data_IF_678283655537
#
_entry.id   IF_678283655537
#
_cell.length_a   1.000
_cell.length_b   1.000
_cell.length_c   1.000
_cell.angle_alpha   90.00
_cell.angle_beta   90.00
_cell.angle_gamma   90.00
#
_symmetry.space_group_name_H-M   'P 1'
#
loop_
_entity.id
_entity.type
_entity.pdbx_description
1 polymer ?
#
# COMPACT_ATOMS: atom_id res chain seq x y z
N UNK A 1 2.52 12.80 4.04
CA UNK A 1 1.29 12.29 3.76
C UNK A 1 1.74 10.68 3.47
N UNK A 2 0.71 9.75 3.55
CA UNK A 2 0.90 8.13 3.01
C UNK A 2 0.02 7.91 2.28
N UNK A 3 -0.09 7.54 0.72
CA UNK A 3 -0.76 7.11 0.01
C UNK A 3 -0.62 5.67 -0.59
N UNK A 4 -1.62 4.97 -0.14
CA UNK A 4 -1.02 3.08 -0.96
C UNK A 4 -2.02 2.87 -2.24
N UNK A 5 -1.30 2.58 -3.31
CA UNK A 5 -1.96 1.92 -4.24
C UNK A 5 -1.44 2.59 -5.63
N UNK A 6 -2.14 2.38 -6.61
CA UNK A 6 -3.07 1.72 -7.37
C UNK A 6 -2.67 0.20 -6.44
N UNK A 7 -3.28 -0.40 -5.74
CA UNK A 7 -2.95 -1.52 -5.28
C UNK A 7 -4.51 -2.61 -5.08
N UNK A 8 -4.14 -4.07 -5.10
CA UNK A 8 -4.82 -5.28 -4.53
C UNK A 8 -4.86 -5.13 -2.93
N UNK A 9 -5.63 -4.71 -2.11
CA UNK A 9 -5.50 -4.85 -0.55
C UNK A 9 -6.81 -6.33 -0.33
N UNK A 10 -5.96 -7.74 -0.32
CA UNK A 10 -6.14 -8.75 0.31
C UNK A 10 -6.92 -8.58 1.65
N UNK A 11 -6.69 -8.13 2.57
CA UNK A 11 -7.47 -7.91 3.43
C UNK A 11 -9.10 -7.29 3.16
N UNK A 12 -9.29 -6.18 2.34
CA UNK A 12 -9.97 -6.00 1.89
C UNK A 12 -11.30 -6.87 1.12
N UNK A 13 -10.26 -7.50 0.09
CA UNK A 13 -11.06 -8.36 -0.84
C UNK A 13 -11.29 -9.62 -0.26
N UNK A 14 -10.79 -10.15 1.07
CA UNK A 14 -11.45 -11.32 1.83
C UNK A 14 -12.47 -10.96 2.75
N UNK A 15 -12.72 -9.64 2.97
CA UNK A 15 -13.57 -9.34 3.36
C UNK A 15 -15.09 -8.72 2.99
N UNK A 16 -15.08 -8.48 1.48
CA UNK A 16 -16.11 -8.16 0.65
C UNK A 16 -16.72 -10.13 0.30
N UNK A 17 -15.57 -11.56 0.30
CA UNK A 17 -15.83 -12.23 0.25
C UNK A 17 -16.61 -13.07 1.06
N UNK A 18 -16.40 -12.69 2.30
CA UNK A 18 -17.29 -13.16 3.41
C UNK A 18 -18.76 -12.76 3.28
N UNK A 19 -19.41 -11.66 2.50
CA UNK A 19 -20.50 -11.49 2.24
C UNK A 19 -20.97 -12.59 1.45
N UNK A 20 -22.53 -12.61 2.20
CA UNK A 20 -23.29 -13.80 1.74
C UNK A 20 -23.54 -13.65 0.07
N UNK A 21 -23.67 -14.47 -0.45
CA UNK A 21 -23.52 -14.22 -2.45
C UNK A 21 -22.58 -13.66 -3.29
N UNK A 22 -21.80 -13.47 -1.98
CA UNK A 22 -20.16 -13.18 -3.16
C UNK A 22 -19.33 -14.90 -3.19
N UNK A 23 -19.40 -14.73 -4.59
CA UNK A 23 -18.39 -15.90 -4.94
C UNK A 23 -16.84 -15.38 -4.87
N UNK A 24 -16.69 -14.47 -5.54
CA UNK A 24 -15.04 -13.95 -5.46
C UNK A 24 -15.11 -12.40 -5.19
N UNK A 25 -14.37 -12.10 -5.24
CA UNK A 25 -13.60 -10.46 -5.15
C UNK A 25 -12.28 -10.24 -5.24
N UNK A 26 -12.00 -9.23 -6.14
CA UNK A 26 -11.11 -8.13 -5.75
C UNK A 26 -11.31 -6.72 -5.99
N UNK A 27 -10.70 -6.15 -4.34
CA UNK A 27 -10.54 -4.84 -4.16
C UNK A 27 -9.41 -4.07 -4.40
N UNK A 28 -9.65 -2.55 -4.79
CA UNK A 28 -8.59 -1.88 -5.33
C UNK A 28 -8.16 -0.67 -4.30
N UNK A 29 -7.35 -0.72 -3.64
CA UNK A 29 -6.82 0.55 -2.93
C UNK A 29 -6.28 1.91 -3.91
N UNK A 30 -6.87 2.98 -4.34
CA UNK A 30 -6.63 4.00 -5.31
C UNK A 30 -6.21 5.32 -4.69
N UNK A 31 -5.14 6.44 -4.77
CA UNK A 31 -4.74 7.01 -4.47
C UNK A 31 -5.90 8.27 -5.01
N UNK A 32 -6.13 9.27 -4.22
CA UNK A 32 -6.82 10.43 -5.34
C UNK A 32 -6.10 11.41 -5.69
N UNK A 33 -5.72 11.55 -7.09
CA UNK A 33 -4.77 12.15 -7.64
C UNK A 33 -4.80 13.35 -7.41
N UNK A 34 -6.11 14.29 -7.29
CA UNK A 34 -5.59 15.67 -6.69
C UNK A 34 -5.37 16.08 -5.42
N UNK A 35 -5.17 14.96 -4.51
CA UNK A 35 -4.77 14.87 -3.11
C UNK A 35 -3.15 14.83 -3.22
N UNK A 36 -2.99 13.37 -4.34
CA UNK A 36 -1.64 13.46 -4.48
C UNK A 36 -0.98 14.70 -4.61
N UNK A 37 -1.30 15.79 -6.03
CA UNK A 37 -0.93 16.45 -6.46
C UNK A 37 -0.66 18.06 -5.25
N UNK A 38 -1.72 18.10 -4.74
CA UNK A 38 -1.78 19.17 -3.39
C UNK A 38 -0.60 18.93 -2.87
N UNK A 39 -0.33 17.75 -2.57
CA UNK A 39 0.23 17.13 -1.33
C UNK A 39 1.61 17.71 -2.02
N UNK A 40 2.24 17.27 -3.32
CA UNK A 40 3.73 17.87 -4.37
C UNK A 40 3.79 18.90 -4.21
N UNK A 41 2.37 19.96 -4.31
CA UNK A 41 2.56 21.20 -4.50
C UNK A 41 3.21 21.79 -2.86
N UNK A 42 3.01 21.52 -2.44
CA UNK A 42 3.62 21.72 -0.67
C UNK A 42 2.47 22.72 -0.03
N UNK A 43 1.12 22.59 -0.36
CA UNK A 43 0.16 23.33 -0.06
C UNK A 43 -0.45 22.43 1.23
N UNK A 44 0.21 21.73 1.77
CA UNK A 44 -0.12 20.85 3.07
C UNK A 44 -1.17 20.85 3.43
N UNK A 45 -1.95 20.17 2.81
CA UNK A 45 -3.90 20.33 2.98
C UNK A 45 -3.69 19.44 4.41
N UNK A 46 -5.16 19.67 5.31
CA UNK A 46 -5.66 18.64 6.00
C UNK A 46 -6.62 17.64 5.08
N UNK A 47 -6.31 16.55 5.34
CA UNK A 47 -6.81 15.59 4.61
C UNK A 47 -7.81 14.25 5.02
N UNK A 48 -9.07 14.12 5.21
CA UNK A 48 -9.77 12.74 5.95
C UNK A 48 -9.35 11.62 5.00
N UNK A 49 -9.55 10.24 5.74
CA UNK A 49 -9.39 9.37 5.08
C UNK A 49 -10.12 9.25 3.59
N UNK A 50 -11.28 9.41 3.53
CA UNK A 50 -12.28 9.87 2.15
C UNK A 50 -11.56 10.61 1.15
N UNK A 51 -10.71 11.63 0.91
CA UNK A 51 -9.92 12.55 0.29
C UNK A 51 -8.54 12.03 -0.19
N UNK A 52 -8.11 11.01 0.64
CA UNK A 52 -6.88 10.61 0.40
C UNK A 52 -7.04 8.64 -0.46
N UNK A 53 -7.98 8.28 -0.79
CA UNK A 53 -8.69 6.78 -1.24
C UNK A 53 -9.79 6.68 -1.55
N UNK A 54 -9.90 6.32 -2.73
CA UNK A 54 -10.96 5.75 -3.59
C UNK A 54 -10.53 3.82 -3.10
N UNK A 55 -12.21 3.25 -3.35
CA UNK A 55 -12.39 1.96 -2.89
C UNK A 55 -12.63 1.49 -4.30
N UNK A 56 -12.16 0.70 -5.21
CA UNK A 56 -12.78 0.15 -6.38
C UNK A 56 -12.87 -1.63 -6.59
N UNK A 57 -13.61 -1.71 -6.48
CA UNK A 57 -14.40 -3.68 -5.99
C UNK A 57 -14.69 -4.37 -7.25
N UNK A 58 -14.58 -5.30 -7.52
CA UNK A 58 -14.91 -6.34 -8.39
C UNK A 58 -15.15 -7.62 -8.04
N UNK A 59 -16.88 -7.68 -8.19
CA UNK A 59 -17.34 -8.94 -7.34
C UNK A 59 -17.82 -9.50 -8.89
N UNK A 60 -17.50 -11.07 -8.11
CA UNK A 60 -18.16 -12.12 -8.83
C UNK A 60 -19.77 -12.53 -7.63
N UNK A 61 -20.40 -12.80 -8.33
CA UNK A 61 -21.87 -12.91 -7.49
C UNK A 61 -21.75 -14.40 -7.70
N UNK A 62 -22.69 -14.89 -6.46
CA UNK A 62 -23.03 -16.07 -7.15
C UNK A 62 -24.63 -16.27 -7.41
N UNK A 63 -24.67 -17.33 -8.12
CA UNK A 63 -26.33 -17.28 -8.99
C UNK A 63 -27.54 -16.57 -8.55
N UNK A 64 -28.37 -16.07 -8.53
CA UNK A 64 -29.43 -15.37 -8.01
C UNK A 64 -28.95 -14.39 -6.99
N UNK A 65 -28.07 -14.32 -6.50
CA UNK A 65 -27.25 -13.60 -5.16
C UNK A 65 -28.46 -11.76 -5.48
N UNK A 66 -28.71 -11.50 -4.45
CA UNK A 66 -28.93 -10.13 -4.23
C UNK A 66 -27.78 -8.68 -4.84
N UNK A 67 -27.39 -8.48 -6.30
CA UNK A 67 -26.15 -7.39 -6.05
C UNK A 67 -26.71 -6.26 -5.17
N UNK A 68 -28.27 -5.73 -5.19
CA UNK A 68 -28.17 -4.26 -4.49
C UNK A 68 -27.60 -4.60 -2.70
N UNK A 69 -28.08 -5.62 -2.16
CA UNK A 69 -27.74 -6.35 -0.93
C UNK A 69 -26.29 -6.50 -0.52
N UNK A 70 -25.60 -7.26 -1.71
CA UNK A 70 -23.94 -7.38 -1.26
C UNK A 70 -23.58 -5.61 -1.87
N UNK A 71 -23.85 -4.62 -2.89
CA UNK A 71 -23.36 -3.71 -2.62
C UNK A 71 -23.76 -2.63 -1.76
N UNK A 72 -24.70 -2.93 -1.14
CA UNK A 72 -24.60 -1.89 0.03
C UNK A 72 -24.58 -2.60 1.47
N UNK A 73 -23.96 -3.64 1.63
CA UNK A 73 -23.09 -4.54 2.58
C UNK A 73 -21.40 -4.03 1.99
N UNK A 74 -21.49 -3.63 1.06
CA UNK A 74 -20.17 -3.56 0.73
C UNK A 74 -19.71 -2.26 1.37
N UNK A 75 -20.50 -1.17 0.82
CA UNK A 75 -20.57 0.39 0.88
C UNK A 75 -20.61 0.29 2.42
N UNK A 76 -21.48 0.36 3.04
CA UNK A 76 -21.46 0.33 4.38
C UNK A 76 -20.80 -0.37 5.54
N UNK A 77 -19.53 -1.43 5.24
CA UNK A 77 -18.81 -2.47 5.89
C UNK A 77 -17.79 -1.40 6.83
N UNK A 78 -18.24 -1.63 8.28
CA UNK A 78 -17.16 -0.85 9.10
C UNK A 78 -15.94 -1.20 9.23
N UNK A 79 -14.94 0.04 9.44
CA UNK A 79 -13.87 -0.13 9.13
C UNK A 79 -12.74 -0.15 7.28
N UNK A 80 -13.65 -0.85 6.75
CA UNK A 80 -13.37 -1.26 5.34
C UNK A 80 -13.85 -0.12 4.34
N UNK A 81 -15.09 0.33 4.10
CA UNK A 81 -15.56 0.72 3.00
C UNK A 81 -16.55 1.86 3.76
N UNK A 82 -16.77 2.21 4.41
CA UNK A 82 -17.87 3.07 4.96
C UNK A 82 -17.60 4.53 5.32
N UNK A 83 -16.08 4.86 5.41
CA UNK A 83 -14.85 5.80 5.34
C UNK A 83 -14.81 6.45 3.69
N UNK A 84 -15.14 5.85 3.04
CA UNK A 84 -14.45 5.15 1.58
C UNK A 84 -15.22 5.76 0.36
N UNK A 85 -15.06 6.60 -0.44
CA UNK A 85 -15.63 6.51 -1.78
C UNK A 85 -15.51 5.36 -2.23
N UNK A 86 -16.70 4.06 -2.52
CA UNK A 86 -16.30 2.87 -3.34
C UNK A 86 -17.26 2.48 -4.39
N UNK A 87 -16.48 2.31 -5.35
CA UNK A 87 -17.49 1.90 -6.27
C UNK A 87 -17.20 0.27 -6.31
N UNK A 88 -18.68 -0.53 -7.01
CA UNK A 88 -18.56 -1.69 -6.91
C UNK A 88 -18.98 -2.27 -8.33
N UNK A 89 -18.42 -3.35 -8.79
CA UNK A 89 -18.27 -3.98 -10.28
C UNK A 89 -18.87 -4.87 -10.18
N UNK A 90 -20.25 -5.83 -10.58
CA UNK A 90 -20.22 -6.96 -10.96
C UNK A 90 -19.71 -7.66 -12.09
N UNK A 91 -18.85 -8.59 -12.37
CA UNK A 91 -18.32 -8.87 -13.35
C UNK A 91 -18.17 -10.36 -13.40
N UNK A 92 -17.95 -11.05 -14.50
CA UNK A 92 -17.93 -12.99 -14.54
C UNK A 92 -16.81 -12.99 -13.78
N UNK A 93 -16.70 -14.80 -13.43
CA UNK A 93 -15.32 -15.17 -12.93
C UNK A 93 -14.44 -14.98 -13.86
N UNK A 94 -14.53 -15.06 -15.45
CA UNK A 94 -13.59 -15.38 -16.38
C UNK A 94 -12.62 -13.88 -16.41
N UNK A 95 -13.32 -13.11 -16.55
CA UNK A 95 -13.30 -11.24 -16.35
C UNK A 95 -12.45 -11.07 -14.93
N UNK A 96 -12.47 -11.36 -13.96
CA UNK A 96 -11.70 -11.47 -12.43
C UNK A 96 -10.49 -11.83 -12.72
N UNK A 97 -10.60 -13.48 -13.49
CA UNK A 97 -9.29 -13.66 -13.52
C UNK A 97 -8.31 -14.03 -14.50
N UNK A 98 -8.94 -13.06 -15.70
CA UNK A 98 -8.35 -12.32 -17.01
C UNK A 98 -7.71 -11.15 -16.48
N UNK A 99 -8.30 -9.84 -15.85
CA UNK A 99 -7.56 -8.92 -15.55
C UNK A 99 -7.32 -8.63 -14.19
N UNK A 100 -8.04 -9.31 -13.54
CA UNK A 100 -7.41 -9.15 -12.17
C UNK A 100 -7.24 -10.39 -11.34
N UNK A 101 -5.87 -10.93 -12.03
CA UNK A 101 -5.62 -12.30 -11.12
C UNK A 101 -4.30 -11.59 -10.69
N UNK A 102 -3.73 -10.82 -10.80
CA UNK A 102 -2.38 -10.57 -10.52
C UNK A 102 -2.87 -9.63 -8.92
N UNK A 103 -1.24 -9.66 -8.43
CA UNK A 103 -1.31 -8.80 -7.41
C UNK A 103 -0.71 -7.45 -7.06
N UNK A 104 -0.86 -6.91 -7.94
CA UNK A 104 -0.39 -4.89 -8.64
C UNK A 104 -0.13 -4.60 -7.20
N UNK A 105 0.45 -3.42 -6.15
CA UNK A 105 0.67 -2.70 -5.36
C UNK A 105 1.46 -1.08 -5.45
N UNK A 106 1.19 -0.26 -4.90
CA UNK A 106 2.11 0.77 -5.18
C UNK A 106 2.19 2.04 -3.73
N UNK A 107 2.47 3.40 -3.45
CA UNK A 107 1.99 4.03 -2.98
C UNK A 107 3.51 4.97 -2.70
N UNK A 108 3.30 6.13 -2.04
CA UNK A 108 4.12 7.03 -1.82
C UNK A 108 3.69 7.49 -0.51
N UNK A 109 5.30 7.83 0.09
CA UNK A 109 5.19 9.12 1.60
C UNK A 109 5.79 9.71 1.06
N UNK A 110 5.03 10.92 1.39
CA UNK A 110 5.44 12.43 0.99
C UNK A 110 5.75 13.22 2.08
N UNK A 111 6.74 13.87 2.30
CA UNK A 111 7.18 14.91 3.06
C UNK A 111 6.88 16.40 2.61
N UNK A 112 6.12 17.37 3.17
CA UNK A 112 6.54 18.76 2.93
C UNK A 112 6.94 19.21 3.69
N UNK A 113 7.81 20.72 3.96
CA UNK A 113 8.59 21.41 4.93
C UNK A 113 8.74 22.78 4.46
N UNK A 114 9.67 23.38 5.07
CA UNK A 114 9.77 25.02 4.86
C UNK A 114 10.94 25.08 6.22
N UNK A 115 11.91 26.02 5.58
CA UNK A 115 12.96 26.36 6.19
C UNK A 115 12.88 27.94 6.24
N UNK A 116 14.26 28.18 6.60
CA UNK A 116 14.59 29.96 6.71
C UNK A 116 13.48 30.82 7.81
N UNK A 117 13.94 31.76 8.07
CA UNK A 117 13.64 32.56 9.39
C UNK A 117 11.79 33.04 9.10
N UNK A 118 11.58 33.20 7.40
CA UNK A 118 10.34 33.84 7.23
C UNK A 118 9.80 32.56 6.38
N UNK A 119 9.76 31.49 6.70
CA UNK A 119 9.37 30.27 5.50
C UNK A 119 9.24 30.25 4.64
N UNK A 120 10.18 30.96 3.57
CA UNK A 120 10.07 31.09 2.30
C UNK A 120 11.18 29.92 1.51
N UNK A 121 11.29 28.72 2.10
CA UNK A 121 12.19 28.06 1.33
C UNK A 121 11.66 26.67 1.41
N UNK A 122 10.68 26.54 0.60
CA UNK A 122 9.74 24.87 0.36
C UNK A 122 10.71 23.72 0.27
N UNK A 123 10.40 22.35 0.70
CA UNK A 123 11.19 21.60 0.72
C UNK A 123 9.87 20.13 0.09
N UNK A 124 10.70 19.25 -0.39
CA UNK A 124 9.80 18.38 -1.00
C UNK A 124 10.87 16.75 -0.52
N UNK A 125 10.24 15.96 -0.11
CA UNK A 125 10.84 14.59 0.07
C UNK A 125 9.73 13.42 -0.51
N UNK A 126 10.36 12.85 -0.97
CA UNK A 126 8.65 11.90 -2.05
C UNK A 126 9.49 10.23 -1.88
N UNK A 127 9.37 9.56 -1.80
CA UNK A 127 9.71 7.65 -2.01
C UNK A 127 8.58 7.25 -2.09
N UNK A 128 8.39 6.67 -3.62
CA UNK A 128 7.66 5.65 -4.37
C UNK A 128 8.02 4.34 -3.92
N UNK A 129 7.13 3.73 -4.62
CA UNK A 129 7.13 2.07 -4.58
C UNK A 129 6.02 1.96 -5.64
N UNK A 130 5.99 0.91 -6.98
CA UNK A 130 5.44 0.20 -8.37
C UNK A 130 5.73 -1.18 -8.34
N UNK A 131 4.66 -1.71 -7.97
CA UNK A 131 5.24 -2.80 -7.86
C UNK A 131 3.92 -4.31 -8.71
N UNK A 132 4.73 -4.94 -9.28
CA UNK A 132 3.76 -6.24 -9.74
C UNK A 132 3.44 -6.92 -9.73
N UNK A 133 4.40 -7.33 -8.72
CA UNK A 133 3.29 -8.32 -7.75
C UNK A 133 4.28 -7.44 -5.48
N UNK A 134 3.05 -7.21 -5.14
CA UNK A 134 3.38 -7.27 -3.83
C UNK A 134 4.12 -8.19 -3.00
N UNK A 135 3.21 -9.43 -2.90
CA UNK A 135 4.18 -10.49 -1.86
C UNK A 135 5.43 -10.54 -2.36
N UNK A 136 6.04 -10.54 -4.01
CA UNK A 136 7.22 -11.02 -4.39
C UNK A 136 8.10 -9.65 -3.54
N UNK A 137 8.03 -8.89 -3.59
CA UNK A 137 8.38 -7.46 -3.32
C UNK A 137 8.89 -7.35 -1.82
N UNK A 138 7.30 -8.37 -0.76
CA UNK A 138 7.44 -8.16 0.63
C UNK A 138 8.82 -9.40 1.21
N UNK A 139 8.49 -10.55 0.07
CA UNK A 139 9.47 -11.41 0.30
C UNK A 139 11.03 -11.05 0.33
N UNK A 140 10.74 -10.12 -0.74
CA UNK A 140 12.47 -9.70 -0.96
C UNK A 140 13.06 -8.58 -0.12
N UNK A 141 11.94 -7.83 0.78
CA UNK A 141 12.75 -6.71 1.59
C UNK A 141 12.45 -7.94 3.22
N UNK A 142 11.84 -9.57 3.14
CA UNK A 142 11.85 -10.01 4.53
C UNK A 142 13.63 -10.56 4.62
N UNK A 143 13.63 -10.81 3.21
CA UNK A 143 15.48 -11.61 2.93
C UNK A 143 16.50 -10.88 3.13
N UNK A 144 16.39 -9.66 2.40
CA UNK A 144 17.30 -8.02 3.04
C UNK A 144 17.29 -7.89 4.32
N UNK A 145 16.05 -8.35 5.46
CA UNK A 145 16.03 -8.32 6.68
C UNK A 145 16.92 -9.50 7.66
N UNK A 146 16.53 -10.26 6.86
CA UNK A 146 16.83 -11.92 7.72
C UNK A 146 18.42 -11.39 7.44
N UNK A 147 18.95 -11.23 6.63
CA UNK A 147 20.62 -10.99 6.25
C UNK A 147 20.90 -10.25 7.88
N UNK A 148 20.39 -8.68 7.58
CA UNK A 148 20.52 -7.85 8.64
C UNK A 148 20.27 -8.92 10.57
N UNK A 149 19.36 -9.64 10.84
CA UNK A 149 19.15 -9.91 11.83
C UNK A 149 20.26 -11.24 11.95
N UNK A 150 21.11 -12.31 10.91
CA UNK A 150 22.02 -13.04 11.01
C UNK A 150 23.21 -12.20 11.57
N UNK A 151 23.73 -10.98 11.14
CA UNK A 151 24.67 -9.99 10.95
C UNK A 151 24.77 -9.71 12.74
N UNK A 152 23.14 -9.38 12.89
CA UNK A 152 23.33 -8.82 14.12
C UNK A 152 23.43 -9.85 15.75
N UNK A 153 22.81 -10.92 15.03
CA UNK A 153 23.40 -12.09 16.31
C UNK A 153 24.44 -12.50 15.94
N UNK A 154 25.31 -12.38 14.98
CA UNK A 154 26.51 -13.02 15.05
C UNK A 154 27.52 -12.00 16.25
N UNK A 155 27.15 -10.47 16.11
CA UNK A 155 27.68 -9.43 16.74
C UNK A 155 27.29 -9.68 18.22
N UNK A 156 26.18 -10.99 19.19
CA UNK A 156 25.34 -11.14 19.90
C UNK A 156 24.19 -10.07 20.40
N UNK A 157 23.99 -9.75 19.65
CA UNK A 157 22.96 -8.88 19.86
C UNK A 157 21.70 -9.68 19.42
N UNK A 158 20.29 -9.59 20.60
CA UNK A 158 19.36 -10.06 20.95
C UNK A 158 18.32 -9.50 21.26
N UNK A 159 16.88 -9.71 20.80
CA UNK A 159 15.56 -8.83 21.36
C UNK A 159 14.46 -8.60 19.75
N UNK A 160 14.01 -7.43 20.35
CA UNK A 160 13.18 -7.43 19.03
C UNK A 160 13.35 -5.90 18.31
N UNK A 161 13.60 -6.13 17.45
CA UNK A 161 14.16 -5.19 16.03
C UNK A 161 13.13 -4.90 15.51
N UNK A 162 12.78 -3.61 14.79
CA UNK A 162 12.63 -3.33 13.61
C UNK A 162 13.09 -2.27 12.59
N UNK A 163 12.20 -2.52 11.74
CA UNK A 163 13.18 -1.32 10.37
C UNK A 163 13.64 -0.03 11.19
N UNK A 164 13.50 0.62 12.10
CA UNK A 164 14.42 1.73 12.64
C UNK A 164 15.55 2.02 13.52
N UNK A 165 15.46 0.55 13.63
CA UNK A 165 16.74 -0.49 14.86
C UNK A 165 17.89 -0.95 13.35
N UNK A 166 17.38 -0.87 12.56
CA UNK A 166 18.33 -1.58 11.25
C UNK A 166 19.18 -0.67 10.52
N UNK A 167 20.28 -0.45 10.31
CA UNK A 167 21.01 0.24 9.64
C UNK A 167 20.78 -0.37 7.98
N UNK A 168 20.75 0.09 6.83
CA UNK A 168 20.84 -0.58 5.70
C UNK A 168 22.13 -0.67 5.09
N UNK A 169 23.22 -0.69 6.00
CA UNK A 169 24.65 -1.80 5.37
C UNK A 169 24.55 -2.85 5.78
N UNK A 170 23.74 -3.35 6.99
CA UNK A 170 23.39 -4.56 7.60
C UNK A 170 22.94 -5.42 6.59
N UNK A 171 21.68 -5.08 5.63
CA UNK A 171 20.97 -5.55 4.91
C UNK A 171 21.54 -5.81 3.12
N UNK A 172 23.02 -5.08 3.13
CA UNK A 172 23.43 -5.45 1.74
C UNK A 172 24.45 -7.26 2.12
N UNK A 173 24.70 -7.50 1.13
CA UNK A 173 25.73 -8.83 0.91
C UNK A 173 26.84 -8.27 1.12
N UNK A 174 27.15 -6.58 0.51
CA UNK A 174 28.84 -6.16 0.19
C UNK A 174 29.40 -6.43 1.83
N UNK A 175 30.84 -6.01 1.55
CA UNK A 175 31.41 -5.33 2.33
C UNK A 175 31.42 -4.27 2.70
N UNK A 176 31.56 -3.89 4.40
CA UNK A 176 31.78 -1.76 4.39
C UNK A 176 32.24 -1.49 3.57
N UNK A 177 33.78 -1.80 3.04
CA UNK A 177 34.40 -1.19 2.28
C UNK A 177 33.71 -1.00 1.02
N UNK A 178 33.50 -1.83 0.45
CA UNK A 178 32.85 -1.99 -0.87
C UNK A 178 31.37 -1.07 -1.04
N UNK A 179 30.51 -1.09 0.15
CA UNK A 179 29.71 -0.20 0.40
C UNK A 179 30.19 0.97 -0.06
N UNK A 180 31.26 1.72 1.05
CA UNK A 180 31.55 3.23 0.59
C UNK A 180 32.42 3.39 -0.76
N UNK A 181 32.77 2.21 -1.13
CA UNK A 181 33.39 3.00 -2.55
C UNK A 181 32.53 3.37 -3.63
N UNK A 182 31.22 2.27 -3.50
CA UNK A 182 30.41 1.97 -4.52
C UNK A 182 29.05 2.71 -4.72
N UNK A 183 28.79 3.38 -3.47
CA UNK A 183 27.03 3.05 -2.77
C UNK A 183 27.37 4.83 -1.86
N UNK A 184 28.33 5.52 -1.65
CA UNK A 184 28.69 6.27 -1.14
C UNK A 184 29.37 8.36 -1.81
#
# INVERSE_FOLDING_TARGET
>A
YTFWGKGVSQGHSDAIRRIPGVKDAKQYTCPVEAALESVRAGENPELTTRQKHTRLCYVVAEEGADKAAIEQAIKTMPNYFDEYDTTVNFISQEELIRDHSGLPHGGFVIRTGVTGFDKENKHTVEYNIKLDSNPEFTGSVIVAFARAAHKLSKQGQMGCFTPFDIAPALMSPLSAEELRAHML
#
